data_IF_957277935968
#
_entry.id   IF_957277935968
#
_cell.length_a   1.000
_cell.length_b   1.000
_cell.length_c   1.000
_cell.angle_alpha   90.00
_cell.angle_beta   90.00
_cell.angle_gamma   90.00
#
_symmetry.space_group_name_H-M   'P 1'
#
loop_
_entity.id
_entity.type
_entity.pdbx_description
1 polymer ?
#
# COMPACT_ATOMS: atom_id res chain seq x y z
N UNK A 1 1.35 30.86 19.24
CA UNK A 1 1.84 30.02 19.88
C UNK A 1 0.17 29.02 19.66
N UNK A 2 0.27 27.78 18.67
CA UNK A 2 -0.98 27.09 18.66
C UNK A 2 -1.77 27.32 19.94
N UNK A 3 -1.22 26.56 21.04
CA UNK A 3 -1.86 26.56 22.18
C UNK A 3 -2.19 28.02 23.05
N UNK A 4 -1.59 28.91 23.03
CA UNK A 4 -2.04 30.27 23.78
C UNK A 4 -2.99 30.84 22.80
N UNK A 5 -2.70 30.54 21.47
CA UNK A 5 -3.74 31.46 20.60
C UNK A 5 -5.03 30.76 20.45
N UNK A 6 -5.14 29.61 20.96
CA UNK A 6 -7.00 29.16 21.13
C UNK A 6 -6.95 28.87 23.03
N UNK A 7 -6.28 29.54 23.59
CA UNK A 7 -6.76 29.66 25.21
C UNK A 7 -6.79 28.14 25.98
N UNK A 8 -5.82 27.33 25.35
CA UNK A 8 -6.02 25.91 26.11
C UNK A 8 -5.25 26.35 27.11
N UNK A 9 -5.16 25.57 28.46
CA UNK A 9 -5.17 25.03 29.53
C UNK A 9 -3.51 24.66 29.68
N UNK A 10 -2.78 24.64 30.67
CA UNK A 10 -1.38 23.80 30.99
C UNK A 10 -2.23 22.15 31.09
N UNK A 11 -3.17 22.02 31.30
CA UNK A 11 -3.26 20.05 31.66
C UNK A 11 -3.88 19.67 30.45
N UNK A 12 -4.84 20.82 29.34
CA UNK A 12 -5.47 20.38 27.93
C UNK A 12 -4.16 20.38 27.39
N UNK A 13 -2.59 21.10 27.49
CA UNK A 13 -1.71 21.36 26.80
C UNK A 13 -0.75 19.65 27.08
N UNK A 14 -0.75 19.61 28.46
CA UNK A 14 0.38 18.76 28.72
C UNK A 14 -0.33 17.26 27.99
N UNK A 15 -1.82 16.87 28.30
CA UNK A 15 -2.45 15.84 27.56
C UNK A 15 -2.57 15.63 25.60
N UNK A 16 -2.45 16.93 25.21
CA UNK A 16 -2.02 17.08 24.16
C UNK A 16 -0.72 16.23 23.44
N UNK A 17 0.25 16.94 24.23
CA UNK A 17 1.94 16.36 24.28
C UNK A 17 1.92 14.92 24.36
N UNK A 18 0.95 14.24 25.34
CA UNK A 18 1.33 12.85 25.58
C UNK A 18 0.36 12.13 24.57
N UNK A 19 -0.47 12.69 24.14
CA UNK A 19 -1.22 11.99 23.13
C UNK A 19 -0.40 12.07 21.82
N UNK A 20 0.45 13.31 21.09
CA UNK A 20 1.47 13.23 20.19
C UNK A 20 2.64 12.30 20.39
N UNK A 21 3.01 12.13 21.49
CA UNK A 21 4.09 11.37 21.97
C UNK A 21 3.72 10.31 22.01
N UNK A 22 2.67 9.62 22.43
CA UNK A 22 1.75 8.47 22.14
C UNK A 22 1.87 7.83 20.55
N UNK A 23 1.34 8.56 19.83
CA UNK A 23 1.18 8.77 18.32
C UNK A 23 2.25 8.48 18.24
N UNK A 24 3.51 8.92 18.44
CA UNK A 24 4.98 8.84 17.59
C UNK A 24 5.42 8.05 17.61
N UNK A 25 5.24 7.22 19.10
CA UNK A 25 5.48 6.35 19.55
C UNK A 25 5.28 5.03 18.17
N UNK A 26 4.18 4.72 18.56
CA UNK A 26 3.46 4.22 17.16
C UNK A 26 3.80 3.97 15.72
N UNK A 27 3.98 5.33 15.30
CA UNK A 27 4.41 5.56 13.91
C UNK A 27 5.74 5.10 13.84
N UNK A 28 6.57 4.96 14.91
CA UNK A 28 8.24 4.96 14.46
C UNK A 28 8.43 3.13 14.74
N UNK A 29 7.34 2.31 15.64
CA UNK A 29 7.33 1.39 15.86
C UNK A 29 7.81 -0.28 14.71
N UNK A 30 7.68 0.58 13.80
CA UNK A 30 7.78 -0.16 12.69
C UNK A 30 8.07 0.43 11.20
N UNK A 31 9.13 -0.18 10.04
CA UNK A 31 9.69 0.48 9.10
C UNK A 31 8.30 0.85 7.84
N UNK A 32 7.12 -0.28 7.74
CA UNK A 32 6.30 -0.18 7.19
C UNK A 32 5.40 0.88 7.48
N UNK A 33 4.38 0.96 6.57
CA UNK A 33 3.38 1.91 6.07
C UNK A 33 2.70 1.82 6.93
N UNK A 34 2.21 2.69 7.75
CA UNK A 34 1.42 2.34 8.69
C UNK A 34 0.51 4.04 9.00
N UNK A 35 0.24 4.79 8.19
CA UNK A 35 -0.55 5.96 8.30
C UNK A 35 -1.94 5.82 8.96
N UNK A 36 -2.53 4.68 8.33
CA UNK A 36 -4.22 4.48 8.34
C UNK A 36 -4.12 4.20 9.93
N UNK A 37 -3.34 3.29 10.81
CA UNK A 37 -3.95 2.51 11.72
C UNK A 37 -3.44 3.92 12.65
N UNK A 38 -2.22 4.41 12.58
CA UNK A 38 -1.60 5.41 13.51
C UNK A 38 -2.88 6.84 13.40
N UNK A 39 -4.04 7.29 12.85
CA UNK A 39 -4.69 7.91 12.02
C UNK A 39 -6.04 7.69 13.14
N UNK A 40 -6.02 6.37 12.90
CA UNK A 40 -7.32 5.41 13.51
C UNK A 40 -7.06 5.87 15.73
N UNK A 41 -5.73 5.40 15.40
CA UNK A 41 -5.38 5.70 17.29
C UNK A 41 -5.09 7.01 17.60
N UNK A 42 -4.94 7.48 16.82
CA UNK A 42 -4.84 9.16 17.30
C UNK A 42 -6.83 9.60 17.35
N UNK A 43 -7.31 9.50 16.53
CA UNK A 43 -8.85 9.53 16.89
C UNK A 43 -9.62 8.88 18.26
N UNK A 44 -8.69 8.20 18.47
CA UNK A 44 -9.29 7.08 19.57
C UNK A 44 -8.55 7.49 20.85
N UNK A 45 -7.62 7.89 20.75
CA UNK A 45 -7.11 8.75 21.97
C UNK A 45 -8.05 10.10 22.35
N UNK A 46 -7.74 10.76 20.87
CA UNK A 46 -8.58 12.61 20.97
C UNK A 46 -9.91 11.92 21.67
N UNK A 47 -10.72 11.29 21.51
CA UNK A 47 -12.06 10.57 21.72
C UNK A 47 -11.98 10.39 23.66
N UNK A 48 -11.25 9.47 23.86
CA UNK A 48 -10.81 9.14 25.21
C UNK A 48 -10.60 10.61 25.83
N UNK A 49 -10.16 11.32 25.67
CA UNK A 49 -10.06 12.78 26.39
C UNK A 49 -10.84 14.23 26.06
N UNK A 50 -11.83 13.86 25.50
CA UNK A 50 -13.01 15.02 24.91
C UNK A 50 -14.42 14.05 25.12
N UNK A 51 -14.60 12.66 25.67
CA UNK A 51 -16.19 11.84 26.45
C UNK A 51 -16.21 11.78 27.90
N UNK A 52 -16.94 12.50 28.11
CA UNK A 52 -16.44 11.97 30.04
C UNK A 52 -17.58 10.39 29.94
N UNK A 53 -16.42 9.23 30.63
CA UNK A 53 -16.63 7.96 31.02
C UNK A 53 -16.02 7.69 31.42
N UNK A 54 -16.09 7.45 33.16
CA UNK A 54 -15.27 6.78 34.20
C UNK A 54 -15.76 5.75 34.09
N UNK A 55 -14.65 5.26 34.30
CA UNK A 55 -13.21 4.82 34.80
C UNK A 55 -11.98 5.67 33.66
N UNK A 56 -12.30 5.07 32.24
CA UNK A 56 -10.75 5.81 31.18
C UNK A 56 -11.51 6.99 30.74
N UNK A 57 -12.32 7.57 30.88
CA UNK A 57 -12.09 8.62 29.83
C UNK A 57 -12.49 10.02 30.28
N UNK A 58 -11.70 11.34 30.48
CA UNK A 58 -11.89 12.42 31.16
C UNK A 58 -12.33 13.46 30.07
N UNK A 59 -13.28 14.23 30.03
CA UNK A 59 -13.87 15.30 29.29
C UNK A 59 -12.32 16.84 29.20
N UNK A 60 -11.47 16.66 28.99
CA UNK A 60 -10.68 17.37 29.03
C UNK A 60 -10.60 18.74 28.10
N UNK A 61 -11.11 17.99 26.88
CA UNK A 61 -11.53 18.93 25.34
C UNK A 61 -12.39 19.15 25.14
N UNK A 62 -13.34 20.25 24.62
CA UNK A 62 -14.59 20.46 23.76
C UNK A 62 -14.52 20.28 22.46
N UNK A 63 -15.94 19.81 21.92
CA UNK A 63 -15.72 19.38 20.94
C UNK A 63 -15.20 20.33 19.89
N UNK A 64 -15.32 22.30 19.91
CA UNK A 64 -14.47 22.53 18.93
C UNK A 64 -12.96 22.88 18.51
N UNK A 65 -12.83 22.12 20.40
CA UNK A 65 -11.04 22.23 21.16
C UNK A 65 -10.47 20.73 19.83
N UNK A 66 -11.52 20.12 19.95
CA UNK A 66 -11.26 18.94 18.79
C UNK A 66 -10.59 19.32 17.73
N UNK A 67 -11.87 19.47 17.20
CA UNK A 67 -11.45 20.21 15.76
C UNK A 67 -10.00 20.73 15.27
N UNK A 68 -10.34 21.71 16.12
CA UNK A 68 -8.93 22.41 15.73
C UNK A 68 -8.02 21.62 16.29
N UNK A 69 -7.71 20.89 16.87
CA UNK A 69 -6.28 19.78 17.60
C UNK A 69 -6.08 19.09 15.98
N UNK A 70 -7.59 18.51 15.69
CA UNK A 70 -7.72 17.59 14.50
C UNK A 70 -6.41 17.89 13.13
N UNK A 71 -7.87 19.25 12.63
CA UNK A 71 -6.89 20.13 11.80
C UNK A 71 -5.58 20.37 11.97
N UNK A 72 -4.82 20.76 13.25
CA UNK A 72 -3.34 21.17 13.69
C UNK A 72 -2.22 20.00 13.70
N UNK A 73 -3.14 18.66 13.51
CA UNK A 73 -2.46 17.50 14.03
C UNK A 73 -2.15 16.43 12.71
N UNK A 74 -3.12 17.09 11.34
CA UNK A 74 -3.22 16.55 10.48
C UNK A 74 -2.23 17.86 9.70
N UNK A 75 -2.15 19.05 10.05
CA UNK A 75 -1.25 20.05 8.85
C UNK A 75 -0.10 20.13 9.30
N UNK A 76 0.35 19.85 10.28
CA UNK A 76 1.77 19.46 11.14
C UNK A 76 2.34 17.89 11.48
N UNK A 77 2.08 17.28 11.80
CA UNK A 77 2.15 15.85 11.78
C UNK A 77 2.09 14.47 11.06
N UNK A 78 1.05 14.67 10.90
CA UNK A 78 0.45 13.48 9.46
C UNK A 78 1.01 14.40 8.06
N UNK A 79 0.87 15.58 7.89
CA UNK A 79 1.53 16.23 6.39
C UNK A 79 2.85 15.99 6.52
N UNK A 80 3.75 15.87 7.52
CA UNK A 80 5.18 15.33 7.13
C UNK A 80 5.17 13.92 8.15
N UNK A 81 4.68 13.23 7.95
CA UNK A 81 4.34 11.86 8.68
C UNK A 81 5.67 11.00 7.92
N UNK A 82 6.27 11.23 6.77
CA UNK A 82 7.08 10.62 6.08
C UNK A 82 8.57 10.76 6.78
N UNK A 83 8.62 12.31 6.88
CA UNK A 83 9.55 12.59 7.33
C UNK A 83 10.34 12.14 8.65
N UNK A 84 9.13 12.24 9.70
CA UNK A 84 9.14 11.39 10.76
C UNK A 84 9.40 10.18 10.92
N UNK A 85 8.79 9.31 10.12
CA UNK A 85 9.37 7.92 9.87
C UNK A 85 10.50 7.58 9.39
N UNK A 86 11.04 8.11 8.44
CA UNK A 86 12.32 8.21 7.83
C UNK A 86 13.28 8.51 8.72
N UNK A 87 13.37 9.45 9.80
CA UNK A 87 14.24 9.98 10.69
C UNK A 87 14.22 9.46 12.30
N UNK A 88 13.53 8.29 12.53
CA UNK A 88 12.87 7.94 14.20
C UNK A 88 12.64 6.44 13.53
N UNK A 89 12.59 6.04 12.38
CA UNK A 89 12.41 4.54 12.08
C UNK A 89 13.77 3.62 12.39
N UNK A 90 13.95 2.59 13.48
CA UNK A 90 14.96 1.70 13.20
C UNK A 90 15.25 1.01 11.98
N UNK A 91 16.54 1.18 11.46
CA UNK A 91 16.79 0.50 10.07
C UNK A 91 17.20 -0.56 10.80
N UNK A 92 16.13 -1.99 10.10
CA UNK A 92 16.68 -3.33 10.28
C UNK A 92 17.95 -3.72 9.10
N UNK A 93 19.16 -3.98 9.50
CA UNK A 93 20.04 -4.67 8.35
C UNK A 93 19.60 -6.59 8.55
N UNK A 94 19.85 -6.86 7.55
CA UNK A 94 20.26 -8.47 7.05
C UNK A 94 21.80 -8.80 6.66
N UNK A 95 22.41 -9.04 7.79
CA UNK A 95 23.84 -9.87 6.89
C UNK A 95 23.89 -10.99 6.56
N UNK A 96 23.91 -11.49 5.59
CA UNK A 96 24.00 -12.88 5.29
C UNK A 96 25.39 -12.99 5.13
N UNK A 97 25.91 -14.18 5.44
CA UNK A 97 27.28 -15.09 5.17
C UNK A 97 26.56 -16.16 4.65
N UNK A 98 26.98 -16.28 3.10
CA UNK A 98 26.98 -17.83 2.69
C UNK A 98 28.06 -18.45 2.45
N UNK A 99 28.03 -19.35 2.74
CA UNK A 99 29.14 -21.04 3.20
C UNK A 99 28.45 -21.79 2.29
N UNK A 100 29.08 -21.97 0.30
CA UNK A 100 28.48 -22.97 0.00
C UNK A 100 29.57 -24.06 -0.09
N UNK A 101 28.56 -25.02 0.63
CA UNK A 101 29.28 -26.60 0.65
C UNK A 101 29.56 -27.32 -0.67
N UNK A 102 30.30 -27.33 -0.96
CA UNK A 102 30.46 -28.52 -2.54
C UNK A 102 31.21 -27.39 -3.93
N UNK A 103 31.44 -26.16 -3.77
CA UNK A 103 31.97 -25.52 -4.86
C UNK A 103 33.67 -25.78 -4.64
N UNK A 104 34.18 -26.08 -6.33
CA UNK A 104 35.58 -26.16 -6.06
C UNK A 104 36.63 -24.51 -5.44
N UNK A 105 37.33 -24.57 -4.64
CA UNK A 105 37.70 -23.53 -4.27
C UNK A 105 38.74 -22.82 -5.56
N UNK A 106 37.67 -21.95 -6.35
CA UNK A 106 38.28 -21.10 -7.24
C UNK A 106 39.16 -20.19 -6.39
N UNK A 107 40.33 -19.76 -7.15
CA UNK A 107 42.00 -19.15 -6.41
C UNK A 107 41.31 -18.19 -6.75
N UNK A 108 41.77 -17.34 -5.38
CA UNK A 108 41.36 -15.79 -5.19
C UNK A 108 42.23 -15.10 -6.59
N UNK A 109 41.56 -14.33 -7.25
CA UNK A 109 42.49 -13.88 -8.42
C UNK A 109 43.58 -13.12 -7.98
N UNK A 110 44.72 -13.83 -8.36
CA UNK A 110 46.25 -13.23 -7.77
C UNK A 110 46.36 -11.92 -8.62
N UNK A 111 46.33 -10.88 -7.11
CA UNK A 111 46.92 -9.70 -7.36
C UNK A 111 48.25 -9.84 -8.02
N UNK A 112 48.67 -9.88 -9.65
CA UNK A 112 49.45 -9.59 -10.11
C UNK A 112 50.39 -7.93 -10.17
N UNK A 113 50.43 -7.09 -9.02
CA UNK A 113 51.19 -6.40 -9.10
C UNK A 113 51.85 -6.00 -10.22
N UNK A 114 51.85 -4.99 -10.33
CA UNK A 114 52.37 -4.05 -10.92
C UNK A 114 51.74 -2.60 -10.71
N UNK A 115 52.36 -1.90 -9.71
CA UNK A 115 53.50 -0.64 -10.08
C UNK A 115 52.67 0.26 -9.62
N UNK A 116 53.81 0.95 -8.85
CA UNK A 116 53.50 2.43 -8.60
C UNK A 116 53.69 3.16 -9.38
N UNK A 117 52.60 4.19 -10.17
CA UNK A 117 52.57 5.66 -11.06
C UNK A 117 51.80 6.26 -9.59
N UNK A 118 52.11 7.30 -9.22
CA UNK A 118 52.02 8.24 -8.49
C UNK A 118 51.56 9.57 -9.74
N UNK A 119 50.45 10.00 -9.98
CA UNK A 119 50.33 10.80 -10.73
C UNK A 119 48.97 11.81 -10.62
N UNK A 120 48.99 13.01 -9.89
CA UNK A 120 48.47 14.34 -9.78
C UNK A 120 47.16 14.63 -10.32
N UNK A 121 45.95 15.47 -9.61
CA UNK A 121 44.96 16.18 -10.37
C UNK A 121 43.70 15.97 -10.29
N UNK A 122 42.34 16.41 -10.04
CA UNK A 122 42.31 17.32 -9.40
C UNK A 122 41.00 17.45 -9.18
N UNK A 123 40.65 18.29 -8.41
CA UNK A 123 39.38 18.64 -7.63
C UNK A 123 37.99 18.64 -8.64
N UNK A 124 36.74 18.61 -6.95
CA UNK A 124 35.94 19.37 -7.01
C UNK A 124 34.45 18.94 -7.38
N UNK A 125 33.20 19.36 -6.99
CA UNK A 125 32.93 19.75 -5.78
C UNK A 125 31.61 19.93 -6.15
N UNK A 126 30.57 18.69 -5.31
CA UNK A 126 28.87 19.28 -5.03
C UNK A 126 28.18 19.31 -6.13
N UNK A 127 26.91 18.61 -6.40
CA UNK A 127 25.60 19.36 -5.92
C UNK A 127 24.26 18.14 -6.28
N UNK A 128 23.85 18.14 -5.05
CA UNK A 128 21.98 18.52 -4.73
C UNK A 128 21.31 17.34 -5.59
N UNK A 129 20.01 16.83 -4.61
CA UNK A 129 19.10 16.24 -5.08
C UNK A 129 18.12 16.84 -5.92
N UNK A 130 17.09 16.56 -6.92
CA UNK A 130 16.49 15.46 -6.15
C UNK A 130 15.50 14.50 -6.84
N UNK A 131 14.89 13.10 -6.21
CA UNK A 131 14.38 12.24 -7.47
C UNK A 131 12.63 12.46 -6.71
N UNK A 132 12.16 13.07 -7.94
CA UNK A 132 10.33 13.00 -7.34
C UNK A 132 10.31 12.72 -9.47
N UNK A 133 9.25 11.59 -9.43
CA UNK A 133 8.39 11.02 -9.49
C UNK A 133 8.70 10.85 -11.50
N UNK A 134 7.40 9.63 -11.55
CA UNK A 134 7.40 9.11 -12.83
C UNK A 134 8.34 8.52 -13.87
N UNK A 135 7.25 7.57 -14.04
CA UNK A 135 7.55 6.30 -15.38
C UNK A 135 8.98 5.86 -16.16
N UNK A 136 8.72 4.61 -16.28
CA UNK A 136 8.90 3.97 -17.66
C UNK A 136 10.49 4.13 -18.09
N UNK A 137 11.30 3.33 -17.43
CA UNK A 137 12.61 3.17 -18.05
C UNK A 137 13.08 1.82 -18.40
N UNK A 138 12.44 1.01 -19.57
CA UNK A 138 12.76 0.24 -19.95
C UNK A 138 13.85 -0.44 -19.90
N UNK A 139 14.59 -1.35 -19.02
CA UNK A 139 15.97 -1.34 -18.77
C UNK A 139 15.93 -2.86 -20.22
N UNK A 140 16.43 -2.27 -21.36
CA UNK A 140 16.76 -3.28 -22.49
C UNK A 140 18.12 -4.18 -21.49
N UNK A 141 17.68 -5.39 -20.95
CA UNK A 141 18.40 -6.13 -20.24
C UNK A 141 19.55 -7.02 -21.73
N UNK A 142 20.72 -7.02 -21.72
CA UNK A 142 21.14 -7.60 -22.96
C UNK A 142 21.06 -9.28 -22.21
N UNK A 143 20.26 -9.61 -23.41
CA UNK A 143 20.21 -10.94 -23.74
C UNK A 143 21.29 -11.99 -23.36
N UNK A 144 21.90 -12.54 -22.10
CA UNK A 144 22.46 -13.57 -22.49
C UNK A 144 22.17 -14.90 -22.77
N UNK A 145 22.65 -15.88 -23.97
CA UNK A 145 21.84 -17.03 -24.63
C UNK A 145 21.37 -17.94 -23.49
N UNK A 146 21.73 -17.73 -21.79
CA UNK A 146 20.63 -19.01 -21.07
C UNK A 146 19.59 -17.57 -20.86
N UNK A 147 19.27 -16.73 -20.71
CA UNK A 147 18.01 -16.13 -20.55
C UNK A 147 17.31 -16.06 -21.88
N UNK A 148 17.52 -15.94 -23.06
CA UNK A 148 16.57 -16.30 -24.27
C UNK A 148 16.23 -18.16 -24.06
N UNK A 149 16.89 -18.76 -23.55
CA UNK A 149 16.75 -20.48 -23.33
C UNK A 149 15.69 -20.58 -22.13
N UNK A 150 15.56 -19.33 -20.88
CA UNK A 150 14.87 -18.99 -20.08
C UNK A 150 12.67 -19.06 -20.42
N UNK A 151 13.58 -17.31 -20.89
CA UNK A 151 11.90 -17.06 -21.70
C UNK A 151 11.70 -18.15 -22.64
N UNK A 152 11.93 -18.52 -22.97
CA UNK A 152 11.60 -19.59 -24.08
C UNK A 152 10.85 -20.94 -23.85
N UNK A 153 11.67 -21.45 -22.53
CA UNK A 153 10.73 -22.36 -21.57
C UNK A 153 9.67 -21.89 -20.92
N UNK A 154 9.56 -20.48 -20.57
CA UNK A 154 8.43 -19.78 -19.74
C UNK A 154 7.07 -19.35 -20.84
N UNK A 155 7.59 -19.34 -22.19
CA UNK A 155 6.35 -18.74 -23.28
C UNK A 155 5.95 -20.32 -23.57
N UNK A 156 6.72 -21.57 -23.78
CA UNK A 156 5.89 -22.72 -24.03
C UNK A 156 4.99 -23.25 -22.80
N UNK A 157 5.57 -23.17 -21.90
CA UNK A 157 4.67 -23.48 -20.57
C UNK A 157 3.26 -22.50 -20.38
N UNK A 158 3.76 -21.42 -20.54
CA UNK A 158 2.55 -20.30 -20.22
C UNK A 158 1.77 -20.97 -21.59
N UNK A 159 1.82 -21.02 -22.69
CA UNK A 159 1.39 -21.07 -24.12
C UNK A 159 0.08 -22.76 -23.77
N UNK A 160 0.77 -23.68 -23.02
CA UNK A 160 0.17 -24.69 -22.81
C UNK A 160 -0.94 -24.16 -21.36
N UNK A 161 -0.41 -23.79 -20.51
CA UNK A 161 -1.49 -23.61 -19.58
C UNK A 161 -2.70 -22.63 -19.68
N UNK A 162 -2.58 -21.63 -21.25
CA UNK A 162 -3.51 -20.95 -21.42
C UNK A 162 -4.47 -21.81 -22.49
N UNK A 163 -4.01 -22.78 -23.46
CA UNK A 163 -4.55 -23.80 -24.07
C UNK A 163 -5.69 -24.63 -23.30
N UNK A 164 -4.85 -25.12 -22.52
CA UNK A 164 -5.70 -26.01 -21.15
C UNK A 164 -6.50 -24.96 -20.41
N UNK A 165 -6.69 -24.02 -19.83
CA UNK A 165 -7.51 -23.03 -19.46
C UNK A 165 -8.53 -22.86 -20.70
N UNK A 166 -8.20 -22.45 -22.04
CA UNK A 166 -9.67 -22.06 -22.73
C UNK A 166 -10.44 -23.48 -23.16
N UNK A 167 -9.51 -24.40 -23.19
CA UNK A 167 -10.41 -25.98 -23.50
C UNK A 167 -11.27 -26.13 -22.28
N UNK A 168 -10.85 -25.84 -21.12
CA UNK A 168 -11.61 -26.26 -19.82
C UNK A 168 -13.10 -24.79 -19.59
N UNK A 169 -13.07 -23.47 -20.18
CA UNK A 169 -14.16 -22.67 -19.88
C UNK A 169 -14.66 -22.94 -21.08
N UNK A 170 -14.38 -23.23 -22.41
CA UNK A 170 -15.13 -24.08 -23.37
C UNK A 170 -15.99 -25.35 -23.19
N UNK A 171 -15.78 -26.01 -22.50
CA UNK A 171 -16.15 -27.25 -21.91
C UNK A 171 -17.22 -27.22 -21.06
N UNK A 172 -16.80 -26.21 -19.89
CA UNK A 172 -17.76 -25.72 -18.79
C UNK A 172 -19.08 -24.39 -19.66
N UNK A 173 -18.60 -23.72 -20.63
CA UNK A 173 -19.50 -23.14 -21.51
C UNK A 173 -20.89 -24.25 -21.91
N UNK A 174 -20.32 -24.77 -22.57
CA UNK A 174 -20.60 -26.25 -23.35
C UNK A 174 -22.07 -26.78 -22.13
N UNK A 175 -21.34 -27.43 -21.43
CA UNK A 175 -22.47 -28.26 -20.26
C UNK A 175 -23.39 -27.05 -19.10
N UNK A 176 -23.08 -26.06 -19.07
CA UNK A 176 -23.81 -25.05 -18.84
C UNK A 176 -25.19 -24.61 -19.97
N UNK A 177 -24.48 -24.40 -20.97
CA UNK A 177 -25.18 -24.44 -21.99
C UNK A 177 -26.76 -25.34 -22.39
N UNK A 178 -25.92 -26.77 -22.26
CA UNK A 178 -26.85 -28.05 -22.35
C UNK A 178 -27.82 -28.37 -20.92
N UNK A 179 -27.15 -27.77 -19.56
CA UNK A 179 -27.82 -27.94 -18.93
C UNK A 179 -29.31 -26.60 -18.73
N UNK A 180 -28.84 -25.72 -19.23
CA UNK A 180 -29.91 -24.70 -19.54
C UNK A 180 -30.75 -24.71 -20.91
N UNK A 181 -30.55 -25.59 -21.81
CA UNK A 181 -31.51 -25.95 -22.63
C UNK A 181 -32.18 -27.05 -22.45
N UNK A 182 -31.59 -27.78 -21.66
CA UNK A 182 -32.42 -29.04 -20.59
C UNK A 182 -33.44 -29.00 -19.44
N UNK A 183 -33.47 -27.71 -18.81
CA UNK A 183 -34.53 -26.85 -17.74
C UNK A 183 -35.36 -26.42 -18.76
N UNK A 184 -34.71 -25.27 -20.22
CA UNK A 184 -35.72 -25.11 -20.78
C UNK A 184 -36.54 -25.87 -21.96
N UNK A 185 -36.20 -26.97 -21.73
CA UNK A 185 -37.10 -27.94 -22.39
C UNK A 185 -37.96 -28.72 -21.59
N UNK A 186 -38.39 -28.47 -20.19
CA UNK A 186 -39.54 -29.20 -19.63
C UNK A 186 -40.34 -27.74 -18.96
N UNK A 187 -41.24 -27.44 -19.53
CA UNK A 187 -42.33 -26.40 -19.07
C UNK A 187 -43.14 -26.47 -20.25
N UNK A 188 -43.87 -27.18 -20.68
CA UNK A 188 -45.50 -27.27 -21.40
C UNK A 188 -46.29 -28.26 -20.73
N UNK A 189 -46.77 -27.62 -19.64
CA UNK A 189 -48.20 -27.60 -18.88
C UNK A 189 -48.95 -26.60 -18.35
N UNK A 190 -49.86 -26.20 -18.46
CA UNK A 190 -51.13 -25.19 -18.23
C UNK A 190 -51.07 -24.39 -16.90
N UNK A 191 -52.12 -23.72 -16.80
CA UNK A 191 -52.67 -22.61 -17.42
C UNK A 191 -52.38 -20.65 -17.47
N UNK A 192 -52.92 -20.19 -18.06
CA UNK A 192 -53.47 -19.06 -18.82
C UNK A 192 -53.42 -17.79 -17.83
N UNK A 193 -52.89 -16.67 -18.68
CA UNK A 193 -52.73 -15.26 -17.78
C UNK A 193 -54.15 -14.35 -17.60
N UNK A 194 -54.15 -14.01 -16.69
CA UNK A 194 -55.53 -13.34 -16.33
C UNK A 194 -55.79 -11.93 -16.78
N UNK A 195 -57.36 -11.80 -17.25
CA UNK A 195 -57.16 -10.07 -18.04
C UNK A 195 -56.99 -9.41 -16.54
N UNK A 196 -56.54 -7.75 -17.40
CA UNK A 196 -57.08 -6.69 -16.81
C UNK A 196 -55.92 -5.53 -17.15
N UNK A 197 -56.10 -4.13 -17.43
CA UNK A 197 -57.51 -3.30 -17.95
C UNK A 197 -57.21 -1.99 -18.69
N UNK A 198 -58.04 -1.69 -19.90
CA UNK A 198 -58.24 -0.64 -20.41
C UNK A 198 -57.70 0.53 -19.58
N UNK A 199 -56.96 1.41 -20.36
CA UNK A 199 -57.06 3.53 -19.84
C UNK A 199 -57.57 4.22 -21.00
N UNK A 200 -58.83 4.05 -20.85
CA UNK A 200 -59.22 5.46 -21.70
C UNK A 200 -59.22 6.92 -21.37
N UNK A 201 -58.82 7.84 -22.35
CA UNK A 201 -58.70 9.34 -22.34
C UNK A 201 -57.49 9.73 -22.53
N UNK A 202 -58.03 10.63 -24.30
CA UNK A 202 -58.83 11.39 -24.51
C UNK A 202 -58.36 13.18 -24.23
N UNK A 203 -57.90 13.62 -25.36
CA UNK A 203 -58.17 15.11 -26.12
C UNK A 203 -57.70 16.14 -25.20
N UNK A 204 -57.19 17.19 -25.81
CA UNK A 204 -56.61 18.52 -25.79
C UNK A 204 -55.28 18.77 -25.65
N UNK A 205 -54.93 19.34 -26.82
CA UNK A 205 -55.80 20.68 -27.06
C UNK A 205 -54.44 21.29 -28.31
#
# INVERSE_FOLDING_TARGET
MFGKDNGFTTEQMSAWFSIIKSLHEMAVDTPYGNVEPVFEYFKELLLCHSVKRPPYSVALFSVDQVKKLTTYAVNTYFRHFKMYKYAFTPKVRLDLSLEYVGLPVTPEPSEVGEGDEEGAGDTAQAVDEPDKTEEEAIHEEEDTPAVKELKAIINSALTEQVQQLKTSVDQQIKAKDEEIAKKMGISADAPGPPKSPKPKGKKGK
#
